data_IF_839805137111
#
_entry.id   IF_839805137111
#
_cell.length_a   1.000
_cell.length_b   1.000
_cell.length_c   1.000
_cell.angle_alpha   90.00
_cell.angle_beta   90.00
_cell.angle_gamma   90.00
#
_symmetry.space_group_name_H-M   'P 1'
#
loop_
_entity.id
_entity.type
_entity.pdbx_description
1 polymer ?
#
# COMPACT_ATOMS: atom_id res chain seq x y z
N UNK A 1 8.90 39.52 5.23
CA UNK A 1 9.17 38.12 4.75
C UNK A 1 8.35 37.64 3.79
N UNK A 2 9.09 37.49 2.51
CA UNK A 2 8.18 37.17 1.46
C UNK A 2 7.67 35.55 1.72
N UNK A 3 6.28 34.63 2.17
CA UNK A 3 6.30 33.50 2.15
C UNK A 3 6.41 33.38 0.50
N UNK A 4 7.30 32.67 0.26
CA UNK A 4 7.06 31.94 -1.02
C UNK A 4 5.45 30.96 -0.76
N UNK A 5 3.89 31.01 -1.27
CA UNK A 5 3.69 30.16 -1.57
C UNK A 5 3.63 29.22 -2.63
N UNK A 6 4.48 28.03 -2.35
CA UNK A 6 4.76 27.18 -3.24
C UNK A 6 2.72 27.01 -4.38
N UNK A 7 2.44 26.90 -5.02
CA UNK A 7 1.63 26.43 -5.77
C UNK A 7 1.61 24.77 -5.58
N UNK A 8 0.77 24.54 -4.39
CA UNK A 8 0.23 22.85 -4.40
C UNK A 8 -0.38 23.20 -5.81
N UNK A 9 -0.01 22.68 -7.08
CA UNK A 9 -0.82 22.62 -8.14
C UNK A 9 -1.90 21.44 -8.01
N UNK A 10 -3.09 21.99 -8.96
CA UNK A 10 -4.62 21.00 -8.21
C UNK A 10 -3.66 19.58 -8.74
N UNK A 11 -3.62 18.75 -7.46
CA UNK A 11 -3.33 17.53 -7.17
C UNK A 11 -5.00 16.90 -8.12
N UNK A 12 -4.62 15.98 -9.16
CA UNK A 12 -5.72 15.11 -9.90
C UNK A 12 -5.60 14.19 -9.65
N UNK A 13 -6.90 13.88 -9.24
CA UNK A 13 -6.43 12.07 -8.42
C UNK A 13 -6.66 11.29 -10.13
N UNK A 14 -5.82 10.13 -9.79
CA UNK A 14 -5.94 9.48 -10.84
C UNK A 14 -7.36 8.31 -11.42
N UNK A 15 -7.38 8.39 -12.36
CA UNK A 15 -8.48 7.21 -12.82
C UNK A 15 -8.05 5.67 -12.02
N UNK A 16 -9.58 5.18 -11.94
CA UNK A 16 -8.98 3.94 -11.20
C UNK A 16 -9.38 2.85 -12.03
N UNK A 17 -9.55 1.38 -11.90
CA UNK A 17 -7.87 1.45 -11.35
C UNK A 17 -6.39 1.93 -11.78
N UNK A 18 -5.55 2.33 -11.27
CA UNK A 18 -4.06 2.44 -11.85
C UNK A 18 -4.01 1.07 -12.48
N UNK A 19 -3.38 0.93 -13.67
CA UNK A 19 -3.13 -0.54 -14.55
C UNK A 19 -1.78 -0.04 -14.25
N UNK A 20 -1.03 1.20 -14.69
CA UNK A 20 0.09 1.48 -14.93
C UNK A 20 0.35 2.92 -14.52
N UNK A 21 1.21 3.08 -13.71
CA UNK A 21 2.32 3.63 -12.90
C UNK A 21 2.72 5.30 -14.13
N UNK A 22 3.48 4.23 -15.44
CA UNK A 22 4.18 5.03 -16.82
C UNK A 22 3.11 6.46 -17.07
N UNK A 23 1.98 5.29 -17.53
CA UNK A 23 0.72 6.03 -17.76
C UNK A 23 0.06 7.44 -16.91
N UNK A 24 0.29 8.07 -16.00
CA UNK A 24 -0.20 8.83 -15.06
C UNK A 24 0.47 10.22 -15.25
N UNK A 25 -0.37 11.16 -15.60
CA UNK A 25 0.27 12.37 -15.76
C UNK A 25 0.90 13.29 -14.63
N UNK A 26 1.56 14.14 -14.53
CA UNK A 26 1.80 14.58 -13.51
C UNK A 26 1.32 15.07 -12.26
N UNK A 27 -0.07 15.28 -12.47
CA UNK A 27 -0.49 16.29 -11.65
C UNK A 27 -1.32 14.73 -10.39
N UNK A 28 -1.39 13.29 -11.44
CA UNK A 28 -1.71 12.22 -10.87
C UNK A 28 -0.87 11.60 -9.80
N UNK A 29 0.41 11.89 -10.59
CA UNK A 29 1.88 11.70 -9.69
C UNK A 29 2.16 12.01 -8.46
N UNK A 30 1.62 13.31 -8.75
CA UNK A 30 2.05 14.56 -7.53
C UNK A 30 0.90 13.83 -5.87
N UNK A 31 -0.44 13.65 -7.02
CA UNK A 31 -1.19 13.11 -5.98
C UNK A 31 -0.65 12.32 -5.29
N UNK A 32 -0.31 10.75 -6.03
CA UNK A 32 -0.57 9.12 -5.80
C UNK A 32 0.82 9.69 -4.57
N UNK A 33 2.03 10.28 -4.96
CA UNK A 33 3.37 10.38 -3.95
C UNK A 33 2.69 11.59 -2.51
N UNK A 34 2.10 12.13 -2.87
CA UNK A 34 1.20 12.87 -1.77
C UNK A 34 0.27 11.83 -0.42
N UNK A 35 -0.84 11.39 -1.06
CA UNK A 35 -1.31 10.17 -0.15
C UNK A 35 -0.35 8.94 0.33
N UNK A 36 0.52 8.34 -0.49
CA UNK A 36 1.51 7.59 0.13
C UNK A 36 2.59 8.80 0.99
N UNK A 37 3.03 9.55 0.95
CA UNK A 37 4.04 10.27 1.80
C UNK A 37 2.95 10.69 3.45
N UNK A 38 1.46 10.65 3.16
CA UNK A 38 0.70 10.99 4.12
C UNK A 38 0.64 9.51 4.78
N UNK A 39 0.06 8.74 4.59
CA UNK A 39 0.06 7.24 5.25
C UNK A 39 1.66 6.99 5.77
N UNK A 40 2.80 7.12 5.09
CA UNK A 40 4.01 6.78 5.56
C UNK A 40 4.47 7.86 6.69
N UNK A 41 3.95 9.02 6.81
CA UNK A 41 4.32 10.06 8.24
C UNK A 41 3.46 10.09 8.92
N UNK A 42 1.81 9.73 9.04
CA UNK A 42 0.76 10.24 9.77
C UNK A 42 1.01 9.00 11.19
N UNK A 43 1.33 10.30 12.20
CA UNK A 43 1.60 9.78 13.52
C UNK A 43 -0.45 9.84 14.13
N UNK A 44 -0.75 10.25 13.98
CA UNK A 44 -2.37 10.59 14.43
C UNK A 44 -3.43 9.41 14.47
N UNK A 45 -3.02 8.20 13.47
CA UNK A 45 -4.21 6.94 13.90
C UNK A 45 -3.76 6.18 15.29
N UNK A 46 -2.81 6.54 16.07
CA UNK A 46 -1.76 5.73 16.82
C UNK A 46 -2.46 5.06 18.01
N UNK A 47 -4.07 4.85 18.02
CA UNK A 47 -4.16 4.27 19.45
C UNK A 47 -5.47 3.13 19.31
N UNK A 48 -5.61 3.30 18.01
CA UNK A 48 -6.87 1.95 17.59
C UNK A 48 -6.48 1.07 16.74
N UNK A 49 -5.44 1.04 15.55
CA UNK A 49 -4.88 0.47 15.17
C UNK A 49 -4.26 -0.93 15.40
N UNK A 50 -3.98 -2.04 15.27
CA UNK A 50 -3.25 -2.82 15.84
C UNK A 50 -1.59 -2.69 15.40
N UNK A 51 -0.11 -2.79 16.24
CA UNK A 51 0.57 -3.12 15.19
C UNK A 51 1.30 -2.83 14.53
N UNK A 52 1.13 -3.79 14.32
CA UNK A 52 1.31 -5.01 12.45
C UNK A 52 1.22 -4.50 11.21
N UNK A 53 -0.32 -3.93 11.75
CA UNK A 53 -1.32 -3.34 10.54
C UNK A 53 -0.41 -1.84 10.41
N UNK A 54 -0.23 -0.95 11.46
CA UNK A 54 0.48 0.06 11.18
C UNK A 54 1.90 -0.29 10.51
N UNK A 55 2.60 -0.90 10.93
CA UNK A 55 4.16 -1.01 10.29
C UNK A 55 3.93 -1.94 9.48
N UNK A 56 2.82 -2.61 8.87
CA UNK A 56 2.85 -2.54 7.20
C UNK A 56 2.26 -1.55 6.28
N UNK A 57 1.73 -0.54 6.79
CA UNK A 57 0.93 0.45 6.11
C UNK A 57 2.38 1.46 5.86
N UNK A 58 3.08 1.58 6.91
CA UNK A 58 4.09 2.31 7.10
C UNK A 58 4.97 1.66 5.63
N UNK A 59 5.24 1.06 5.83
CA UNK A 59 6.67 0.15 5.19
C UNK A 59 5.81 -0.09 3.72
N UNK A 60 4.75 -0.39 3.12
CA UNK A 60 4.07 -0.52 2.04
C UNK A 60 4.33 1.16 0.97
N UNK A 61 3.77 1.97 1.62
CA UNK A 61 3.99 3.22 1.30
C UNK A 61 5.07 3.83 1.15
N UNK A 62 5.95 3.99 2.16
CA UNK A 62 7.37 3.96 1.82
C UNK A 62 8.17 3.28 0.57
N UNK A 63 8.31 1.85 0.54
CA UNK A 63 7.95 1.24 -1.14
C UNK A 63 7.54 1.60 -2.14
N UNK A 64 6.04 2.04 -2.14
CA UNK A 64 5.67 2.24 -3.17
C UNK A 64 5.81 3.87 -3.39
N UNK A 65 6.32 4.62 -2.51
CA UNK A 65 6.47 6.20 -2.94
C UNK A 65 7.84 6.16 -3.51
N UNK A 66 9.22 5.15 -3.12
CA UNK A 66 10.45 4.88 -3.32
C UNK A 66 10.56 4.73 -4.73
N UNK A 67 9.61 3.70 -5.22
CA UNK A 67 9.33 3.00 -6.43
C UNK A 67 8.91 4.27 -7.52
N UNK A 68 7.61 4.32 -6.87
CA UNK A 68 7.03 5.74 -8.09
C UNK A 68 7.71 6.83 -8.29
N UNK A 69 8.69 7.73 -6.85
CA UNK A 69 9.83 8.36 -6.96
C UNK A 69 11.45 8.07 -8.43
N UNK A 70 11.46 6.67 -8.27
CA UNK A 70 12.55 6.12 -9.49
C UNK A 70 11.83 5.82 -10.39
N UNK A 71 10.81 6.03 -11.23
CA UNK A 71 9.89 5.63 -12.01
C UNK A 71 10.19 3.96 -12.17
N UNK A 72 10.34 3.06 -11.27
CA UNK A 72 10.44 1.78 -10.97
C UNK A 72 8.82 1.31 -11.46
N UNK A 73 8.86 0.23 -12.49
CA UNK A 73 7.46 -0.35 -12.42
C UNK A 73 6.61 -1.24 -11.32
N UNK A 74 5.69 -1.33 -10.83
CA UNK A 74 5.27 -1.95 -10.07
C UNK A 74 4.36 -3.21 -10.33
N UNK A 75 4.60 -4.39 -9.56
CA UNK A 75 4.29 -5.91 -9.73
C UNK A 75 2.40 -5.64 -9.42
N UNK A 76 1.92 -6.28 -9.68
CA UNK A 76 0.21 -6.65 -9.78
C UNK A 76 -0.22 -6.63 -8.19
N UNK A 77 0.67 -7.07 -7.43
CA UNK A 77 -0.18 -6.87 -5.97
C UNK A 77 0.31 -5.69 -5.58
N UNK A 78 1.06 -4.74 -6.07
CA UNK A 78 1.77 -3.61 -5.54
C UNK A 78 0.72 -2.65 -6.11
N UNK A 79 0.50 -2.83 -7.66
CA UNK A 79 -0.99 -1.96 -8.59
C UNK A 79 -2.04 -2.04 -7.38
N UNK A 80 -2.39 -3.56 -6.82
CA UNK A 80 -3.55 -4.12 -6.57
C UNK A 80 -3.62 -3.52 -4.60
N UNK A 81 -2.61 -3.37 -4.26
CA UNK A 81 -2.11 -2.57 -2.96
C UNK A 81 -2.58 -1.04 -3.19
N UNK A 82 -2.21 -0.57 -4.03
CA UNK A 82 -2.17 0.63 -4.69
C UNK A 82 -3.58 1.30 -4.82
N UNK A 83 -4.11 0.49 -5.68
CA UNK A 83 -5.98 0.46 -5.57
C UNK A 83 -6.61 0.92 -4.31
N UNK A 84 -6.50 -0.68 -3.61
CA UNK A 84 -6.90 -0.72 -2.74
C UNK A 84 -6.73 0.91 -1.55
N UNK A 85 -5.46 1.24 -1.14
CA UNK A 85 -5.25 2.61 -0.90
C UNK A 85 -6.08 3.77 -0.81
N UNK A 86 -6.46 3.38 -2.98
CA UNK A 86 -6.91 5.02 -3.45
C UNK A 86 -7.75 4.61 -3.25
N UNK A 87 -9.34 3.77 -2.90
CA UNK A 87 -10.63 3.64 -3.33
C UNK A 87 -11.12 3.89 -1.43
N UNK A 88 -10.06 3.29 -0.48
CA UNK A 88 -10.72 3.64 0.59
C UNK A 88 -10.27 4.97 1.71
N UNK A 89 -9.42 5.97 0.72
CA UNK A 89 -8.82 7.21 1.38
C UNK A 89 -7.30 6.80 2.73
N UNK A 90 -7.69 5.64 3.42
CA UNK A 90 -6.81 5.12 4.30
C UNK A 90 -7.43 3.54 4.20
N UNK A 91 -6.58 2.74 4.00
CA UNK A 91 -6.07 1.58 4.15
C UNK A 91 -7.33 1.12 5.40
N UNK A 92 -8.52 0.18 5.08
CA UNK A 92 -9.40 -0.02 6.19
C UNK A 92 -9.22 -1.27 6.70
N UNK A 93 -8.25 -0.85 7.89
CA UNK A 93 -8.14 -2.19 8.69
C UNK A 93 -8.90 -2.05 9.81
N UNK A 94 -9.92 -1.07 10.04
CA UNK A 94 -10.94 -1.05 11.38
C UNK A 94 -11.52 -2.39 10.69
N UNK A 95 -12.08 -3.39 12.00
CA UNK A 95 -13.02 -4.22 12.53
C UNK A 95 -14.44 -4.15 10.93
N UNK A 96 -14.88 -3.23 11.05
CA UNK A 96 -15.83 -3.13 10.08
C UNK A 96 -15.30 -2.69 8.87
N UNK A 97 -14.55 -2.56 8.32
CA UNK A 97 -14.28 -2.50 6.45
C UNK A 97 -13.60 -4.02 6.51
N UNK A 98 -14.67 -4.71 5.86
CA UNK A 98 -14.32 -5.63 5.20
C UNK A 98 -12.83 -5.82 5.20
N UNK A 99 -11.72 -6.26 5.74
CA UNK A 99 -10.64 -6.87 5.33
C UNK A 99 -10.17 -6.88 3.71
N UNK A 100 -9.58 -6.31 3.07
CA UNK A 100 -9.71 -5.41 1.16
C UNK A 100 -8.14 -6.36 1.26
N UNK A 101 -7.14 -6.56 2.06
CA UNK A 101 -6.16 -7.76 1.81
C UNK A 101 -5.69 -8.51 3.47
N UNK A 102 -5.19 -9.96 3.41
CA UNK A 102 -4.39 -9.99 4.64
C UNK A 102 -2.69 -10.40 4.21
N UNK A 103 -1.71 -9.75 4.98
CA UNK A 103 -0.91 -9.59 4.65
C UNK A 103 -0.39 -10.22 6.32
N UNK A 104 1.14 -10.74 5.87
CA UNK A 104 2.18 -11.68 6.87
C UNK A 104 3.25 -10.83 6.67
N UNK A 105 4.14 -9.86 7.38
CA UNK A 105 4.97 -9.46 7.32
C UNK A 105 6.59 -10.59 7.35
N UNK A 106 7.28 -9.90 6.52
CA UNK A 106 8.45 -10.94 6.39
C UNK A 106 9.10 -11.11 8.18
N UNK A 107 9.20 -10.01 8.90
CA UNK A 107 10.06 -10.25 9.28
C UNK A 107 9.34 -11.31 11.10
N UNK A 108 8.26 -11.44 10.54
CA UNK A 108 7.35 -12.54 11.54
C UNK A 108 7.61 -14.13 10.70
N UNK A 109 7.66 -13.77 9.86
CA UNK A 109 8.21 -15.00 9.57
C UNK A 109 9.38 -15.67 9.66
N UNK A 110 10.64 -14.62 9.95
CA UNK A 110 11.93 -14.92 10.11
C UNK A 110 12.21 -15.53 11.68
N UNK A 111 10.82 -14.69 12.60
CA UNK A 111 11.38 -15.80 13.77
C UNK A 111 10.55 -17.09 14.19
N UNK A 112 9.86 -17.95 12.88
CA UNK A 112 9.35 -19.42 12.72
C UNK A 112 10.17 -20.26 12.41
N UNK A 113 10.22 -21.26 13.53
CA UNK A 113 11.63 -22.29 13.34
C UNK A 113 11.26 -23.04 11.76
N UNK A 114 10.27 -23.12 11.19
CA UNK A 114 10.12 -23.77 10.03
C UNK A 114 9.39 -22.54 8.75
N UNK A 115 10.33 -21.16 8.65
CA UNK A 115 10.07 -20.66 7.58
C UNK A 115 9.76 -20.71 6.67
N UNK A 116 10.43 -22.13 5.89
CA UNK A 116 10.48 -22.10 4.68
C UNK A 116 8.91 -23.22 4.49
N UNK A 117 8.57 -24.05 5.28
CA UNK A 117 7.51 -24.35 5.31
C UNK A 117 6.39 -23.44 4.94
N UNK A 118 6.11 -22.88 6.08
CA UNK A 118 5.56 -21.33 6.06
C UNK A 118 5.01 -20.51 4.94
N UNK A 119 6.24 -20.42 4.02
CA UNK A 119 6.09 -19.80 2.59
C UNK A 119 5.63 -20.61 1.71
N UNK A 120 5.92 -21.94 1.84
CA UNK A 120 5.13 -22.75 0.40
C UNK A 120 4.00 -22.50 1.29
N UNK A 121 3.30 -22.48 2.36
CA UNK A 121 1.83 -22.58 2.67
C UNK A 121 1.33 -21.08 1.92
N UNK A 122 2.05 -19.82 2.20
CA UNK A 122 1.37 -18.70 1.42
C UNK A 122 1.35 -18.67 0.60
N UNK A 123 2.15 -19.23 -0.55
CA UNK A 123 2.31 -19.65 -1.56
C UNK A 123 1.35 -20.17 -2.48
N UNK A 124 1.02 -21.22 -1.53
CA UNK A 124 -0.26 -22.25 -1.98
C UNK A 124 -1.84 -21.73 -1.63
N UNK A 125 -1.39 -20.20 -0.91
CA UNK A 125 -2.86 -20.04 -0.10
C UNK A 125 -2.89 -18.60 -1.14
N UNK A 126 -2.20 -18.30 -2.46
CA UNK A 126 -2.33 -17.33 -2.98
C UNK A 126 -1.19 -15.70 -2.45
N UNK A 127 -0.99 -15.85 -1.69
CA UNK A 127 0.35 -14.93 -1.28
C UNK A 127 0.78 -14.75 -1.60
N UNK A 128 1.30 -13.28 -2.61
CA UNK A 128 2.24 -12.81 -3.47
C UNK A 128 3.34 -11.88 -2.56
N UNK A 129 4.47 -12.09 -2.57
CA UNK A 129 5.68 -11.24 -1.94
C UNK A 129 5.45 -10.02 -2.55
N UNK A 130 6.03 -9.17 -1.49
CA UNK A 130 6.26 -7.83 -1.67
C UNK A 130 7.53 -7.22 -1.04
N UNK A 131 8.52 -7.20 -1.95
CA UNK A 131 9.93 -7.55 -1.77
C UNK A 131 10.57 -6.49 -0.17
N UNK A 132 10.78 -7.36 0.52
CA UNK A 132 11.53 -6.63 1.98
C UNK A 132 10.21 -6.43 2.65
N UNK A 133 8.80 -6.58 2.46
CA UNK A 133 8.18 -6.08 3.33
C UNK A 133 7.19 -7.39 4.25
N UNK A 134 6.22 -8.41 2.97
CA UNK A 134 5.35 -9.35 3.56
C UNK A 134 5.07 -10.04 2.14
N UNK A 135 4.56 -10.89 2.73
CA UNK A 135 3.04 -11.85 1.84
C UNK A 135 2.11 -11.05 1.55
N UNK A 136 1.37 -10.35 0.52
CA UNK A 136 0.38 -10.39 0.43
C UNK A 136 -0.90 -10.89 -0.35
N UNK A 137 -1.94 -10.71 0.31
CA UNK A 137 -3.14 -11.40 -0.44
C UNK A 137 -4.16 -10.11 -0.69
N UNK A 138 -4.92 -9.73 -1.62
CA UNK A 138 -6.07 -8.95 -1.39
C UNK A 138 -7.02 -10.01 -1.76
N UNK A 139 -7.74 -10.04 -0.71
CA UNK A 139 -8.98 -9.95 -0.85
C UNK A 139 -10.06 -9.28 -1.54
N UNK A 140 -9.99 -10.31 -3.12
CA UNK A 140 -11.11 -9.72 -4.13
C UNK A 140 -12.63 -10.00 -3.66
N UNK A 141 -13.16 -9.70 -2.94
CA UNK A 141 -14.32 -9.24 -2.80
C UNK A 141 -14.46 -9.14 -4.25
N UNK A 142 -14.90 -10.56 -4.83
CA UNK A 142 -16.03 -10.57 -5.83
C UNK A 142 -17.37 -9.51 -5.83
N UNK A 143 -17.67 -8.64 -6.11
CA UNK A 143 -18.66 -8.37 -7.04
C UNK A 143 -19.95 -9.33 -6.41
N UNK A 144 -20.47 -8.82 -5.26
CA UNK A 144 -21.63 -9.40 -4.93
C UNK A 144 -22.34 -8.61 -5.96
N UNK A 145 -22.90 -9.22 -6.98
CA UNK A 145 -24.25 -9.43 -7.63
C UNK A 145 -25.19 -8.30 -7.72
#
# INVERSE_FOLDING_TARGET
MNRIKVPFGRKKKPKLPVEDISALSSMEFDYLLHVLNEIANRYTYYNTTAYDIRNFLQLIAIHLANKLTKKHTFSNIELGILNVILENKLLPFDEESKKLADFVLLKEIDKQNNSNEFITQLIENDYQLVDNIAYVRINNKTQSN
#
